data_IF_991090292128
#
_entry.id   IF_991090292128
#
_cell.length_a   1.000
_cell.length_b   1.000
_cell.length_c   1.000
_cell.angle_alpha   90.00
_cell.angle_beta   90.00
_cell.angle_gamma   90.00
#
_symmetry.space_group_name_H-M   'P 1'
#
loop_
_entity.id
_entity.type
_entity.pdbx_description
1 polymer ?
#
# COMPACT_ATOMS: atom_id res chain seq x y z
N UNK A 1 10.53 -15.62 19.32
CA UNK A 1 10.26 -16.09 18.30
C UNK A 1 11.70 -15.35 17.22
N UNK A 2 12.48 -15.78 16.76
CA UNK A 2 13.54 -15.58 16.14
C UNK A 2 13.52 -15.45 14.67
N UNK A 3 12.39 -15.76 13.45
CA UNK A 3 11.86 -15.58 12.41
C UNK A 3 11.22 -14.56 11.88
N UNK A 4 11.30 -13.31 13.11
CA UNK A 4 10.73 -12.18 13.15
C UNK A 4 11.53 -10.92 13.65
N UNK A 5 11.03 -9.71 13.06
CA UNK A 5 11.49 -8.43 13.44
C UNK A 5 11.30 -8.45 14.78
N UNK A 6 12.04 -8.28 15.88
CA UNK A 6 11.64 -8.14 17.40
C UNK A 6 11.53 -6.80 17.86
N UNK A 7 10.87 -6.00 17.02
CA UNK A 7 10.12 -4.68 17.61
C UNK A 7 8.42 -4.62 18.39
N UNK A 8 8.79 -4.31 19.55
CA UNK A 8 7.34 -4.54 20.22
C UNK A 8 6.22 -3.77 19.38
N UNK A 9 6.51 -2.84 19.08
CA UNK A 9 5.30 -1.95 18.50
C UNK A 9 5.07 -2.47 17.08
N UNK A 10 5.91 -2.93 16.21
CA UNK A 10 5.66 -3.49 14.71
C UNK A 10 4.52 -5.00 14.95
N UNK A 11 5.38 -5.67 16.48
CA UNK A 11 4.32 -7.10 16.44
C UNK A 11 2.71 -6.64 17.04
N UNK A 12 2.65 -5.10 18.12
CA UNK A 12 1.41 -4.88 18.11
C UNK A 12 0.70 -4.67 16.85
N UNK A 13 1.29 -4.23 16.12
CA UNK A 13 0.30 -3.03 15.18
C UNK A 13 0.21 -4.47 14.23
N UNK A 14 0.56 -5.20 13.95
CA UNK A 14 0.02 -6.41 13.03
C UNK A 14 -1.04 -7.16 14.07
N UNK A 15 -1.47 -6.60 15.72
CA UNK A 15 -2.49 -7.38 16.05
C UNK A 15 -3.67 -6.57 16.16
N UNK A 16 -3.30 -4.65 16.00
CA UNK A 16 -4.10 -3.74 16.16
C UNK A 16 -4.88 -3.33 14.37
N UNK A 17 -3.42 -3.92 13.90
CA UNK A 17 -4.28 -3.84 12.10
C UNK A 17 -5.38 -4.79 11.89
N UNK A 18 -5.25 -6.16 12.38
CA UNK A 18 -5.98 -6.91 12.11
C UNK A 18 -7.31 -6.94 12.73
N UNK A 19 -7.37 -6.32 14.01
CA UNK A 19 -8.71 -5.85 14.85
C UNK A 19 -9.59 -4.59 14.32
N UNK A 20 -8.39 -3.97 13.00
CA UNK A 20 -9.26 -2.84 12.61
C UNK A 20 -9.50 -3.37 10.98
N UNK A 21 -9.21 -4.35 10.12
CA UNK A 21 -9.51 -5.33 9.25
C UNK A 21 -11.24 -5.62 9.32
N UNK A 22 -11.54 -6.58 10.70
CA UNK A 22 -12.46 -6.77 11.12
C UNK A 22 -13.22 -6.22 11.22
N UNK A 23 -13.45 -4.47 11.62
CA UNK A 23 -14.41 -3.60 11.37
C UNK A 23 -14.48 -3.29 9.84
N UNK A 24 -13.84 -3.03 8.94
CA UNK A 24 -14.02 -2.47 7.59
C UNK A 24 -14.90 -3.18 6.67
N UNK A 25 -15.16 -4.39 7.15
CA UNK A 25 -15.86 -5.66 6.37
C UNK A 25 -14.93 -6.09 4.83
N UNK A 26 -14.53 -5.47 4.19
CA UNK A 26 -12.96 -5.58 3.11
C UNK A 26 -12.35 -4.78 3.13
N UNK A 27 -10.91 -5.59 2.86
CA UNK A 27 -9.75 -4.66 3.17
C UNK A 27 -9.54 -4.82 1.48
N UNK A 28 -10.18 -5.43 0.46
CA UNK A 28 -9.78 -5.39 -0.76
C UNK A 28 -10.59 -4.12 -1.71
N UNK A 29 -11.92 -4.18 -0.93
CA UNK A 29 -12.80 -3.47 -1.59
C UNK A 29 -12.88 -1.81 -0.89
N UNK A 30 -12.43 -1.70 0.10
CA UNK A 30 -11.38 -0.46 0.76
C UNK A 30 -10.39 0.44 0.33
N UNK A 31 -9.67 -0.15 -0.16
CA UNK A 31 -8.14 0.20 -1.17
C UNK A 31 -8.68 0.20 -2.46
N UNK A 32 -9.33 -0.67 -3.13
CA UNK A 32 -9.62 -0.66 -4.91
C UNK A 32 -10.54 0.39 -5.03
N UNK A 33 -11.57 0.66 -3.58
CA UNK A 33 -12.79 1.90 -3.72
C UNK A 33 -11.81 3.47 -4.09
N UNK A 34 -10.60 3.27 -4.10
CA UNK A 34 -9.84 4.70 -4.36
C UNK A 34 -9.69 5.49 -5.35
N UNK A 35 -9.63 3.70 -6.32
CA UNK A 35 -9.03 3.78 -8.02
C UNK A 35 -10.42 3.21 -8.78
N UNK A 36 -11.08 3.35 -8.44
CA UNK A 36 -12.62 3.00 -8.88
C UNK A 36 -12.80 1.28 -9.67
N UNK A 37 -11.38 0.58 -8.73
CA UNK A 37 -11.01 -0.71 -9.24
C UNK A 37 -10.05 -0.71 -10.22
N UNK A 38 -9.70 0.14 -11.27
CA UNK A 38 -8.54 0.17 -11.89
C UNK A 38 -7.19 0.49 -11.66
N UNK A 39 -6.36 -0.62 -11.96
CA UNK A 39 -4.66 0.27 -11.44
C UNK A 39 -4.77 1.63 -11.93
N UNK A 40 -3.57 2.01 -11.74
CA UNK A 40 -2.89 3.32 -11.43
C UNK A 40 -1.76 2.70 -12.29
N UNK A 41 -1.70 3.09 -13.33
CA UNK A 41 -0.23 2.41 -14.61
C UNK A 41 0.44 3.89 -15.02
N UNK A 42 1.51 4.17 -14.34
CA UNK A 42 2.29 5.60 -14.00
C UNK A 42 3.46 4.57 -15.05
N UNK A 43 4.35 5.31 -15.87
CA UNK A 43 5.32 5.43 -16.96
C UNK A 43 6.59 6.17 -16.36
N UNK A 44 6.98 5.75 -15.74
CA UNK A 44 8.61 6.18 -15.04
C UNK A 44 9.80 5.43 -15.84
N UNK A 45 10.51 6.20 -16.55
CA UNK A 45 11.81 5.76 -17.18
C UNK A 45 12.73 4.94 -16.11
N UNK A 46 13.00 5.57 -14.89
CA UNK A 46 14.03 5.28 -14.04
C UNK A 46 13.31 5.24 -12.56
N UNK A 47 14.05 4.52 -11.63
CA UNK A 47 13.58 4.58 -10.48
C UNK A 47 13.86 5.65 -9.64
N UNK A 48 14.69 6.63 -10.19
CA UNK A 48 14.88 7.87 -9.48
C UNK A 48 13.63 8.33 -9.56
N UNK A 49 13.05 8.94 -10.88
CA UNK A 49 11.77 9.76 -11.08
C UNK A 49 10.88 9.13 -10.13
N UNK A 50 10.29 7.94 -9.08
CA UNK A 50 9.49 7.06 -8.86
C UNK A 50 9.28 8.20 -7.09
N UNK A 51 8.16 9.01 -6.83
CA UNK A 51 8.21 9.41 -5.75
C UNK A 51 8.39 8.69 -4.07
N UNK A 52 8.39 8.88 -3.27
CA UNK A 52 7.99 8.16 -2.18
C UNK A 52 7.46 8.14 -1.73
N UNK A 53 6.18 9.32 -1.96
CA UNK A 53 4.64 8.95 -1.31
C UNK A 53 4.25 9.95 -2.68
N UNK A 54 3.04 9.53 -2.49
CA UNK A 54 1.46 9.88 -3.52
C UNK A 54 0.48 10.61 -2.69
N UNK A 55 0.03 11.68 -3.39
CA UNK A 55 -1.37 12.16 -2.70
C UNK A 55 -2.25 10.76 -2.73
N UNK A 56 -2.65 10.50 -3.35
CA UNK A 56 -3.08 8.86 -2.88
C UNK A 56 -3.12 8.42 -1.86
N UNK A 57 -1.87 7.59 -1.91
CA UNK A 57 -1.08 7.17 -0.57
C UNK A 57 -1.28 8.01 0.63
N UNK A 58 -1.11 9.17 0.82
CA UNK A 58 -1.30 9.79 1.83
C UNK A 58 -3.02 10.51 2.20
N UNK A 59 -3.85 10.27 0.98
CA UNK A 59 -5.17 10.26 1.56
C UNK A 59 -5.46 8.65 2.45
N UNK A 60 -4.81 7.41 1.52
CA UNK A 60 -5.29 6.26 2.18
C UNK A 60 -4.91 6.33 3.60
N UNK A 61 -3.13 6.64 4.05
CA UNK A 61 -2.67 6.70 5.40
C UNK A 61 -3.55 7.22 6.24
N UNK A 62 -3.97 8.48 6.13
CA UNK A 62 -5.11 9.37 6.64
C UNK A 62 -6.26 8.78 6.96
N UNK A 63 -6.94 8.13 6.26
CA UNK A 63 -7.80 7.31 6.16
C UNK A 63 -7.90 6.11 7.01
N UNK A 64 -6.50 5.13 6.97
CA UNK A 64 -6.68 4.03 7.88
C UNK A 64 -5.84 4.51 9.53
N UNK A 65 -5.50 5.46 9.26
CA UNK A 65 -5.28 5.92 10.72
C UNK A 65 -5.99 6.75 11.55
N UNK A 66 -7.41 7.07 11.28
CA UNK A 66 -8.59 7.26 11.48
C UNK A 66 -9.61 5.98 11.93
N UNK A 67 -9.39 4.89 10.64
CA UNK A 67 -9.79 3.62 11.23
C UNK A 67 -9.10 2.63 12.14
N UNK A 68 -7.78 2.93 13.23
CA UNK A 68 -7.35 2.69 13.92
C UNK A 68 -6.07 1.27 13.59
N UNK A 69 -5.79 2.13 12.13
CA UNK A 69 -4.37 1.36 11.75
C UNK A 69 -3.47 2.06 11.98
N UNK A 70 -2.30 1.31 12.62
CA UNK A 70 -0.56 1.96 12.96
C UNK A 70 0.23 1.64 12.00
N UNK A 71 1.23 1.81 12.13
CA UNK A 71 2.57 1.57 11.23
C UNK A 71 2.02 1.74 9.30
N UNK A 72 1.32 3.33 9.12
CA UNK A 72 0.71 3.11 8.04
C UNK A 72 0.51 4.50 7.08
N UNK A 73 2.40 5.02 7.53
CA UNK A 73 2.23 6.29 6.86
C UNK A 73 2.30 5.97 5.36
N UNK A 74 2.10 7.18 4.60
CA UNK A 74 2.14 7.50 3.25
C UNK A 74 2.91 6.94 2.19
N UNK A 75 4.40 6.49 2.92
CA UNK A 75 5.29 5.78 2.16
C UNK A 75 5.58 4.15 2.20
N UNK A 76 5.00 3.76 3.49
CA UNK A 76 4.44 2.54 3.51
C UNK A 76 3.18 2.30 2.81
N UNK A 77 2.04 2.94 2.78
CA UNK A 77 0.80 2.91 2.08
C UNK A 77 1.25 2.51 0.40
N UNK A 78 2.03 3.82 0.07
CA UNK A 78 2.19 4.05 -1.71
C UNK A 78 3.41 2.30 -1.75
N UNK A 79 4.15 2.18 -0.79
CA UNK A 79 4.71 0.75 -0.96
C UNK A 79 3.88 -0.74 -0.83
N UNK A 80 3.01 -0.73 -0.46
CA UNK A 80 1.81 -0.90 -0.58
C UNK A 80 0.96 -1.41 -1.55
N UNK A 81 0.59 -0.25 -2.16
CA UNK A 81 -0.79 -0.13 -3.46
C UNK A 81 0.54 -0.64 -4.69
N UNK A 82 1.85 -0.18 -4.43
CA UNK A 82 2.46 -1.25 -5.81
C UNK A 82 2.89 -2.50 -5.29
N UNK A 83 3.04 -2.84 -4.54
CA UNK A 83 2.99 -4.88 -3.67
C UNK A 83 2.08 -5.37 -4.50
N UNK A 84 0.73 -4.91 -3.91
CA UNK A 84 -0.54 -5.28 -4.55
C UNK A 84 -0.98 -5.06 -5.83
N UNK A 85 -0.38 -4.40 -6.94
CA UNK A 85 -0.97 -4.27 -7.96
C UNK A 85 -2.22 -2.73 -8.44
N UNK A 86 -2.62 -2.04 -6.94
CA UNK A 86 -3.13 -1.08 -7.49
C UNK A 86 -2.45 0.31 -7.72
N UNK A 87 -1.32 0.33 -7.87
CA UNK A 87 -0.27 0.76 -8.65
C UNK A 87 0.58 0.20 -9.31
N UNK A 88 0.73 0.17 -10.81
CA UNK A 88 1.82 -0.14 -11.73
C UNK A 88 2.78 0.75 -11.63
N UNK A 89 3.83 0.72 -10.54
CA UNK A 89 4.96 1.55 -10.89
C UNK A 89 6.50 0.76 -11.51
N UNK A 90 6.51 -0.49 -12.85
CA UNK A 90 7.33 -1.27 -13.07
C UNK A 90 7.69 -0.19 -14.00
N UNK A 91 8.92 0.11 -14.31
CA UNK A 91 9.91 1.47 -15.45
C UNK A 91 9.68 0.73 -16.21
N UNK A 92 9.47 2.03 -17.93
CA UNK A 92 9.30 0.93 -18.92
C UNK A 92 10.53 0.14 -19.74
N UNK A 93 11.66 0.14 -19.38
CA UNK A 93 12.43 -1.26 -19.40
C UNK A 93 12.03 -2.47 -18.87
N UNK A 94 11.03 -2.15 -18.22
CA UNK A 94 10.78 -3.52 -16.90
C UNK A 94 10.07 -4.83 -17.50
N UNK A 95 10.74 -5.94 -18.02
CA UNK A 95 9.71 -6.77 -18.67
C UNK A 95 8.43 -7.03 -18.11
N UNK A 96 8.46 -7.00 -16.61
CA UNK A 96 6.87 -7.70 -16.40
C UNK A 96 5.72 -5.95 -16.38
N UNK A 97 6.13 -4.72 -16.93
CA UNK A 97 5.07 -3.65 -17.06
C UNK A 97 3.58 -3.85 -17.59
N UNK A 98 3.63 -5.14 -18.54
CA UNK A 98 2.28 -5.23 -19.39
C UNK A 98 2.04 -6.14 -18.64
N UNK A 99 2.87 -7.09 -17.61
CA UNK A 99 2.29 -8.44 -16.94
C UNK A 99 0.86 -8.68 -16.30
N UNK A 100 0.32 -7.69 -16.43
CA UNK A 100 -1.19 -7.33 -15.49
C UNK A 100 -2.02 -6.91 -16.90
N UNK A 101 -2.01 -8.10 -17.91
CA UNK A 101 -3.75 -8.64 -18.41
C UNK A 101 -3.44 -10.29 -18.10
#
# INVERSE_FOLDING_TARGET
>A
NSGIIRNKLKVNAAIINAQAVTKLGSLRDFIWGFVDGKPIINHWRIQDEMPATTPLSEQISKDMKKRGFTFVGGTIIYSYLQAVGVVNDHIESCAFKDGAA
#
